data_IF_006042934264
#
_entry.id   IF_006042934264
#
_cell.length_a   1.000
_cell.length_b   1.000
_cell.length_c   1.000
_cell.angle_alpha   90.00
_cell.angle_beta   90.00
_cell.angle_gamma   90.00
#
_symmetry.space_group_name_H-M   'P 1'
#
loop_
_entity.id
_entity.type
_entity.pdbx_description
1 polymer ?
#
# COMPACT_ATOMS: atom_id res chain seq x y z
N UNK A 1 8.80 -19.46 16.72
CA UNK A 1 9.01 -18.99 15.62
C UNK A 1 9.19 -20.28 14.47
N UNK A 2 8.87 -20.27 13.57
CA UNK A 2 9.11 -20.97 12.45
C UNK A 2 10.03 -20.62 11.83
N UNK A 3 11.14 -21.22 11.51
CA UNK A 3 12.28 -20.99 10.84
C UNK A 3 11.84 -21.85 9.11
N UNK A 4 12.32 -20.69 7.84
CA UNK A 4 12.31 -20.97 6.81
C UNK A 4 13.19 -21.63 6.29
N UNK A 5 14.39 -22.07 6.89
CA UNK A 5 16.14 -22.34 6.40
C UNK A 5 16.54 -21.21 5.54
N UNK A 6 15.60 -20.02 5.32
CA UNK A 6 15.93 -19.09 4.34
C UNK A 6 16.47 -17.82 5.44
N UNK A 7 17.85 -17.70 5.41
CA UNK A 7 18.50 -16.57 6.55
C UNK A 7 17.43 -14.70 6.25
N UNK A 8 17.16 -14.95 4.62
CA UNK A 8 16.55 -13.45 4.11
C UNK A 8 14.76 -13.57 4.77
N UNK A 9 14.25 -14.97 4.22
CA UNK A 9 12.91 -14.86 4.88
C UNK A 9 12.91 -14.57 6.13
N UNK A 10 13.58 -15.27 7.15
CA UNK A 10 13.47 -15.11 8.38
C UNK A 10 13.69 -13.86 8.79
N UNK A 11 14.61 -13.11 8.31
CA UNK A 11 14.70 -11.65 8.32
C UNK A 11 13.63 -10.67 8.27
N UNK A 12 12.83 -10.87 7.08
CA UNK A 12 11.64 -10.31 6.54
C UNK A 12 10.43 -10.51 7.15
N UNK A 13 10.48 -12.18 8.05
CA UNK A 13 9.43 -12.13 9.55
C UNK A 13 9.83 -11.35 10.91
N UNK A 14 11.02 -11.49 11.38
CA UNK A 14 11.32 -10.39 12.11
C UNK A 14 10.93 -8.85 11.96
N UNK A 15 11.43 -8.37 10.89
CA UNK A 15 10.75 -6.95 11.03
C UNK A 15 9.15 -6.84 10.41
N UNK A 16 8.33 -7.98 9.89
CA UNK A 16 6.86 -8.14 10.14
C UNK A 16 6.60 -8.22 11.17
N UNK A 17 7.02 -9.56 12.09
CA UNK A 17 6.38 -9.14 13.58
C UNK A 17 6.59 -7.99 14.41
N UNK A 18 8.24 -7.33 14.08
CA UNK A 18 7.96 -6.08 14.97
C UNK A 18 7.52 -5.02 15.08
N UNK A 19 7.19 -4.38 13.24
CA UNK A 19 5.92 -3.99 13.39
C UNK A 19 4.57 -4.15 13.98
N UNK A 20 4.30 -5.53 13.71
CA UNK A 20 3.21 -6.14 14.01
C UNK A 20 2.66 -5.86 16.02
N UNK A 21 3.94 -6.35 16.02
CA UNK A 21 3.87 -6.47 18.17
C UNK A 21 3.66 -4.63 18.34
N UNK A 22 3.72 -3.43 17.58
CA UNK A 22 3.57 -2.77 18.21
C UNK A 22 1.96 -1.82 18.02
N UNK A 23 1.28 -2.57 17.90
CA UNK A 23 -0.47 -2.32 17.84
C UNK A 23 -0.77 -2.51 18.33
N UNK A 24 -0.94 -3.48 19.78
CA UNK A 24 -1.28 -3.79 21.01
C UNK A 24 -0.83 -2.10 21.84
N UNK A 25 0.38 -1.64 21.46
CA UNK A 25 0.04 -0.29 22.18
C UNK A 25 -0.58 1.10 21.25
N UNK A 26 -0.73 0.73 20.13
CA UNK A 26 -1.35 1.76 19.02
C UNK A 26 -3.01 1.90 19.10
N UNK A 27 -3.19 1.18 19.63
CA UNK A 27 -5.16 1.02 19.30
C UNK A 27 -5.65 1.45 20.51
N UNK A 28 -6.79 1.86 20.91
CA UNK A 28 -8.04 2.32 21.93
C UNK A 28 -8.44 0.91 22.87
N UNK A 29 -8.62 1.31 23.60
CA UNK A 29 -8.97 0.07 24.74
C UNK A 29 -9.99 -1.15 24.57
N UNK A 30 -11.12 -0.90 23.74
CA UNK A 30 -11.89 -1.93 23.32
C UNK A 30 -11.93 -2.47 21.90
N UNK A 31 -10.69 -2.38 21.10
CA UNK A 31 -9.92 -3.02 20.29
C UNK A 31 -8.62 -3.43 20.63
N UNK A 32 -8.37 -3.48 21.45
CA UNK A 32 -7.36 -3.86 22.27
C UNK A 32 -7.52 -5.32 22.28
N UNK A 33 -8.73 -5.69 22.95
CA UNK A 33 -9.29 -7.31 23.45
C UNK A 33 -9.28 -8.33 21.40
N UNK A 34 -9.60 -7.69 20.51
CA UNK A 34 -9.24 -8.43 19.18
C UNK A 34 -7.92 -8.45 18.84
N UNK A 35 -6.60 -7.21 18.82
CA UNK A 35 -5.70 -7.17 18.31
C UNK A 35 -4.76 -7.90 19.23
N UNK A 36 -4.93 -8.57 20.79
CA UNK A 36 -4.46 -9.38 21.42
C UNK A 36 -4.69 -10.86 21.54
N UNK A 37 -5.98 -10.95 20.46
CA UNK A 37 -5.85 -12.36 19.91
C UNK A 37 -5.44 -12.93 18.91
N UNK A 38 -4.90 -11.97 18.16
CA UNK A 38 -4.03 -12.11 16.91
C UNK A 38 -2.35 -12.65 17.46
N UNK A 39 -1.75 -13.53 17.07
CA UNK A 39 -0.50 -13.57 17.16
C UNK A 39 0.61 -12.74 16.35
N UNK A 40 1.04 -11.84 16.31
CA UNK A 40 1.82 -11.01 15.68
C UNK A 40 2.73 -12.13 14.67
N UNK A 41 3.35 -13.14 15.26
CA UNK A 41 4.38 -13.85 14.80
C UNK A 41 3.66 -14.89 13.56
N UNK A 42 2.29 -15.28 13.81
CA UNK A 42 1.83 -15.78 12.87
C UNK A 42 1.20 -15.31 11.40
N UNK A 43 1.03 -13.80 11.97
CA UNK A 43 0.88 -12.82 10.98
C UNK A 43 1.44 -12.76 9.93
N UNK A 44 2.93 -12.54 10.51
CA UNK A 44 4.03 -12.20 10.30
C UNK A 44 4.53 -13.19 8.78
N UNK A 45 4.37 -14.79 9.47
CA UNK A 45 4.67 -16.08 8.93
C UNK A 45 3.72 -15.73 7.58
N UNK A 46 2.71 -16.03 7.44
CA UNK A 46 1.08 -15.60 6.71
C UNK A 46 1.72 -14.62 5.34
N UNK A 47 2.04 -13.57 5.97
CA UNK A 47 2.29 -11.94 5.40
C UNK A 47 3.68 -12.54 4.22
N UNK A 48 4.10 -12.90 5.27
CA UNK A 48 5.69 -13.42 4.15
C UNK A 48 5.44 -14.46 2.98
N UNK A 49 4.68 -15.97 3.94
CA UNK A 49 4.74 -16.66 3.01
C UNK A 49 3.81 -15.97 1.35
N UNK A 50 2.90 -15.18 1.62
CA UNK A 50 2.06 -14.60 0.55
C UNK A 50 3.42 -13.63 -0.35
N UNK A 51 4.34 -13.10 0.41
CA UNK A 51 5.41 -12.19 -0.56
C UNK A 51 6.06 -12.70 -1.48
N UNK A 52 6.33 -14.28 -0.45
CA UNK A 52 7.50 -14.89 -1.57
C UNK A 52 6.67 -15.95 -2.38
N UNK A 53 5.48 -16.41 -2.42
CA UNK A 53 4.50 -17.10 -3.31
C UNK A 53 3.99 -15.91 -4.67
N UNK A 54 4.27 -14.50 -4.41
CA UNK A 54 4.18 -13.79 -5.15
C UNK A 54 5.08 -13.01 -5.94
N UNK A 55 6.16 -12.57 -4.85
CA UNK A 55 7.68 -12.17 -5.42
C UNK A 55 8.08 -12.85 -5.83
N UNK A 56 8.35 -13.91 -5.03
CA UNK A 56 9.95 -14.43 -5.30
C UNK A 56 10.51 -14.25 -3.84
N UNK A 57 12.15 -14.85 -4.68
CA UNK A 57 13.01 -14.40 -3.50
C UNK A 57 13.35 -13.09 -3.28
N UNK A 58 13.70 -12.70 -2.10
CA UNK A 58 14.37 -11.41 -1.78
C UNK A 58 15.87 -11.12 -2.65
N UNK A 59 15.31 -10.95 -4.00
CA UNK A 59 16.58 -11.05 -5.12
C UNK A 59 16.50 -9.94 -6.26
N UNK A 60 17.03 -9.27 -6.84
CA UNK A 60 16.74 -8.45 -7.87
C UNK A 60 15.93 -7.21 -7.61
N UNK A 61 14.38 -7.48 -9.22
CA UNK A 61 14.19 -6.48 -9.07
C UNK A 61 12.91 -6.11 -7.89
N UNK A 62 12.94 -7.83 -7.59
CA UNK A 62 12.07 -8.29 -6.46
C UNK A 62 12.03 -7.21 -4.76
N UNK A 63 13.78 -6.94 -4.64
CA UNK A 63 13.99 -5.94 -3.71
C UNK A 63 13.48 -5.04 -3.15
N UNK A 64 12.90 -4.13 -4.99
CA UNK A 64 12.39 -2.84 -4.42
C UNK A 64 10.78 -3.13 -3.93
N UNK A 65 10.22 -4.06 -3.85
CA UNK A 65 8.84 -4.03 -3.35
C UNK A 65 8.94 -4.69 -2.04
N UNK A 66 9.67 -5.49 -2.10
CA UNK A 66 9.87 -5.84 -0.40
C UNK A 66 10.09 -4.72 0.50
N UNK A 67 11.08 -3.99 0.03
CA UNK A 67 11.55 -2.73 0.91
C UNK A 67 10.63 -1.69 0.98
N UNK A 68 9.62 -1.75 -0.40
CA UNK A 68 8.60 -0.92 -0.05
C UNK A 68 7.75 -1.16 0.76
N UNK A 69 6.90 -2.51 0.97
CA UNK A 69 6.32 -3.08 2.11
C UNK A 69 6.68 -3.24 3.50
N UNK A 70 7.77 -3.55 3.25
CA UNK A 70 8.31 -3.30 5.20
C UNK A 70 8.96 -2.35 5.40
N UNK A 71 9.39 -1.04 4.63
CA UNK A 71 9.20 0.42 5.52
C UNK A 71 7.78 1.10 5.54
N UNK A 72 6.63 0.47 4.65
CA UNK A 72 5.09 1.17 4.88
C UNK A 72 4.83 0.26 6.27
N UNK A 73 5.11 -1.07 6.69
CA UNK A 73 4.58 -1.79 7.42
C UNK A 73 5.78 -1.04 8.61
N UNK A 74 6.86 -0.71 9.16
CA UNK A 74 7.19 0.15 9.83
C UNK A 74 6.75 1.54 10.29
N UNK A 75 5.73 2.12 9.35
CA UNK A 75 5.71 3.29 9.71
C UNK A 75 4.78 4.11 10.48
N UNK A 76 5.60 4.56 11.62
CA UNK A 76 4.94 5.17 12.95
C UNK A 76 3.45 6.11 12.42
N UNK A 77 3.65 6.47 11.22
CA UNK A 77 2.39 7.29 11.11
C UNK A 77 1.44 6.66 10.79
N UNK A 78 1.50 5.21 10.36
CA UNK A 78 0.68 4.12 9.97
C UNK A 78 0.38 3.58 10.50
N UNK A 79 -0.41 3.43 11.55
CA UNK A 79 -0.78 2.86 12.97
C UNK A 79 -1.92 1.73 12.54
N UNK A 80 -2.80 2.22 11.27
CA UNK A 80 -3.93 1.86 10.68
C UNK A 80 -3.59 0.93 9.86
N UNK A 81 -2.95 0.51 9.11
CA UNK A 81 -2.23 0.24 7.85
C UNK A 81 -1.68 -1.47 9.12
N UNK A 82 -1.31 -1.48 10.09
CA UNK A 82 -0.53 -2.52 10.82
C UNK A 82 -1.34 -2.96 11.47
N UNK A 83 -2.77 -2.11 12.06
CA UNK A 83 -3.84 -2.98 12.49
C UNK A 83 -4.60 -3.52 11.62
N UNK A 84 -4.74 -3.39 10.15
CA UNK A 84 -5.62 -4.09 9.50
C UNK A 84 -5.00 -5.23 8.55
N UNK A 85 -3.71 -5.24 8.95
CA UNK A 85 -2.77 -6.56 8.56
C UNK A 85 -2.97 -7.62 10.06
N UNK A 86 -2.75 -6.89 10.80
CA UNK A 86 -2.75 -7.63 12.09
C UNK A 86 -4.31 -8.50 12.08
N UNK A 87 -5.32 -7.58 12.36
CA UNK A 87 -6.80 -8.09 12.14
C UNK A 87 -7.10 -9.29 10.79
N UNK A 88 -6.35 -9.02 10.01
CA UNK A 88 -6.90 -9.97 8.97
C UNK A 88 -7.46 -9.33 7.86
N UNK A 89 -8.19 -7.68 7.89
CA UNK A 89 -8.35 -6.63 7.12
C UNK A 89 -8.19 -6.54 5.86
N UNK A 90 -6.76 -6.70 5.98
CA UNK A 90 -5.66 -6.63 4.90
C UNK A 90 -4.95 -7.81 4.87
N UNK A 91 -5.41 -8.78 3.56
CA UNK A 91 -3.93 -10.06 3.46
C UNK A 91 -3.19 -10.24 2.94
N UNK A 92 -2.35 -10.94 3.62
CA UNK A 92 -1.29 -10.82 2.96
C UNK A 92 -1.05 -10.59 1.33
N UNK A 93 -1.76 -11.33 0.51
CA UNK A 93 -2.19 -11.48 -0.86
C UNK A 93 -2.55 -9.76 -1.25
N UNK A 94 -3.01 -9.62 -0.55
CA UNK A 94 -4.04 -7.78 -1.18
C UNK A 94 -2.78 -6.75 -0.59
N UNK A 95 -1.83 -7.38 0.39
CA UNK A 95 -0.58 -6.39 0.83
C UNK A 95 0.55 -6.22 -0.48
N UNK A 96 0.62 -6.98 -1.20
CA UNK A 96 1.53 -7.07 -1.80
C UNK A 96 1.36 -6.80 -3.70
N UNK A 97 -0.30 -6.53 -3.22
CA UNK A 97 -0.71 -6.00 -4.96
C UNK A 97 -0.77 -4.61 -4.64
N UNK A 98 -1.11 -4.00 -3.28
CA UNK A 98 -1.54 -2.50 -3.36
C UNK A 98 -0.20 -2.21 -3.89
N UNK A 99 -0.97 -0.84 -3.95
CA UNK A 99 0.21 0.54 -4.76
C UNK A 99 0.68 1.15 -3.09
N UNK A 100 1.94 1.99 -3.74
CA UNK A 100 2.60 2.56 -2.31
C UNK A 100 1.39 3.61 -1.85
N UNK A 101 0.52 4.11 -2.78
CA UNK A 101 -0.03 5.14 -2.46
C UNK A 101 -1.22 5.00 -1.35
N UNK A 102 -1.89 3.85 -1.88
CA UNK A 102 -2.84 2.98 -0.99
C UNK A 102 -2.52 2.55 0.43
N UNK A 103 -0.74 2.64 0.34
CA UNK A 103 -0.58 1.91 1.86
C UNK A 103 -0.12 3.16 2.50
N UNK A 104 -0.07 4.67 2.14
CA UNK A 104 -0.27 5.49 2.86
C UNK A 104 -1.53 5.49 4.18
N UNK A 105 -0.84 6.71 5.06
CA UNK A 105 -1.79 6.83 5.79
C UNK A 105 -3.59 7.35 5.20
N UNK A 106 -4.52 7.49 6.11
CA UNK A 106 -5.59 7.95 4.96
C UNK A 106 -5.28 9.60 4.68
N UNK A 107 -4.90 10.57 5.38
CA UNK A 107 -4.73 11.66 5.46
C UNK A 107 -3.90 11.57 3.95
N UNK A 108 -2.77 11.19 3.65
CA UNK A 108 -2.06 11.01 2.45
C UNK A 108 -2.59 9.95 1.05
N UNK A 109 -3.01 9.36 1.64
CA UNK A 109 -4.25 8.87 0.76
C UNK A 109 -5.15 10.07 0.30
N UNK A 110 -6.01 10.60 1.13
CA UNK A 110 -7.11 11.10 0.47
C UNK A 110 -5.91 12.90 -0.41
N UNK A 111 -4.99 13.15 0.06
CA UNK A 111 -4.64 14.36 -0.22
C UNK A 111 -3.61 13.62 -2.49
N UNK A 112 -3.07 12.74 -1.70
CA UNK A 112 -2.70 11.97 -3.35
C UNK A 112 -4.20 11.55 -4.00
N UNK A 113 -5.14 11.78 -3.57
CA UNK A 113 -6.16 11.54 -4.95
C UNK A 113 -6.87 12.59 -5.26
N UNK A 114 -6.70 13.83 -4.22
CA UNK A 114 -7.42 15.40 -4.84
C UNK A 114 -6.20 15.68 -5.92
N UNK A 115 -4.81 15.45 -5.86
CA UNK A 115 -4.04 16.04 -6.59
C UNK A 115 -4.43 15.17 -7.84
N UNK A 116 -4.64 13.76 -8.05
CA UNK A 116 -4.81 13.19 -9.23
C UNK A 116 -6.38 13.53 -9.79
N UNK A 117 -7.06 14.25 -9.22
CA UNK A 117 -8.34 14.52 -9.47
C UNK A 117 -8.07 16.45 -10.06
N UNK A 118 -7.46 17.02 -9.59
CA UNK A 118 -6.91 18.19 -9.77
C UNK A 118 -5.83 17.47 -11.02
N UNK A 119 -5.33 17.53 -11.81
CA UNK A 119 -4.73 16.99 -12.82
C UNK A 119 -4.97 16.23 -13.73
N UNK A 120 -6.48 15.36 -13.75
CA UNK A 120 -7.64 15.12 -14.57
C UNK A 120 -8.84 16.18 -14.65
N UNK A 121 -8.88 16.98 -13.93
CA UNK A 121 -9.64 17.96 -14.52
C UNK A 121 -9.30 19.06 -15.66
N UNK A 122 -7.68 19.05 -14.82
CA UNK A 122 -6.77 20.15 -15.64
C UNK A 122 -6.42 19.83 -17.48
N UNK A 123 -6.10 19.07 -17.20
CA UNK A 123 -5.98 18.06 -18.58
C UNK A 123 -7.29 17.56 -19.83
N UNK A 124 -9.24 17.42 -19.09
CA UNK A 124 -9.82 17.51 -19.57
C UNK A 124 -10.57 18.96 -19.87
N UNK A 125 -10.06 19.85 -18.94
CA UNK A 125 -10.32 20.96 -19.40
C UNK A 125 -9.70 21.83 -21.04
N UNK A 126 -8.36 21.67 -20.99
CA UNK A 126 -7.20 21.38 -21.94
C UNK A 126 -7.46 20.95 -23.20
N UNK A 127 -8.10 19.62 -23.12
CA UNK A 127 -8.79 19.12 -23.91
C UNK A 127 -9.92 19.05 -24.56
N UNK A 128 -10.37 20.09 -23.98
CA UNK A 128 -11.76 20.61 -24.60
C UNK A 128 -11.53 22.13 -24.61
N UNK A 129 -10.82 22.79 -24.83
CA UNK A 129 -9.87 23.80 -24.99
C UNK A 129 -9.79 24.01 -26.19
N UNK A 130 -8.73 22.91 -26.50
CA UNK A 130 -8.11 22.31 -27.68
C UNK A 130 -9.18 22.03 -28.98
N UNK A 131 -10.02 21.13 -28.40
CA UNK A 131 -11.62 20.70 -29.62
C UNK A 131 -12.24 21.94 -29.70
N UNK A 132 -12.55 22.87 -28.73
CA UNK A 132 -13.43 24.21 -29.15
C UNK A 132 -12.67 25.24 -30.41
N UNK A 133 -10.92 25.46 -30.03
CA UNK A 133 -10.21 26.03 -31.34
C UNK A 133 -10.24 25.54 -33.38
N UNK A 134 -10.51 23.93 -32.89
CA UNK A 134 -10.86 23.49 -34.29
C UNK A 134 -12.36 23.06 -34.54
N UNK A 135 -13.03 23.65 -33.93
CA UNK A 135 -14.19 23.72 -34.54
C UNK A 135 -14.86 25.10 -34.77
N UNK A 136 -14.39 25.95 -34.93
CA UNK A 136 -14.41 27.56 -35.31
C UNK A 136 -13.13 28.31 -36.58
N UNK A 137 -12.95 26.90 -37.17
CA UNK A 137 -12.86 27.40 -38.97
C UNK A 137 -14.41 27.27 -39.80
N UNK A 138 -15.14 27.70 -40.28
CA UNK A 138 -16.13 27.56 -41.16
C UNK A 138 -15.26 27.44 -42.62
N UNK A 139 -15.21 27.14 -43.33
CA UNK A 139 -14.95 27.33 -44.70
C UNK A 139 -14.84 28.59 -44.92
N UNK A 140 -14.30 29.44 -45.87
CA UNK A 140 -14.49 30.96 -46.27
C UNK A 140 -14.40 30.37 -47.76
N UNK A 141 -16.28 29.99 -48.20
CA UNK A 141 -16.85 29.89 -49.77
C UNK A 141 -16.65 31.11 -50.24
N UNK A 142 -15.07 31.05 -51.41
CA UNK A 142 -14.62 31.80 -52.06
C UNK A 142 -15.54 31.16 -53.56
N UNK A 143 -16.74 32.59 -53.35
CA UNK A 143 -17.52 32.05 -54.57
C UNK A 143 -17.55 34.00 -55.30
#
# INVERSE_FOLDING_TARGET
>A
MISTGDSKRDKVREILQKSLSKVADEVLVEMKKRVVACDPWDVAVSVESAMFERLGCFEGPQKAKYRSILFNMGDTNNPDLRRKVLTGEISGERLVTMEREEMGSDKVQKEVQEIKEKARFKEDNRLKSMMMLHQSDPMMIMT
#
